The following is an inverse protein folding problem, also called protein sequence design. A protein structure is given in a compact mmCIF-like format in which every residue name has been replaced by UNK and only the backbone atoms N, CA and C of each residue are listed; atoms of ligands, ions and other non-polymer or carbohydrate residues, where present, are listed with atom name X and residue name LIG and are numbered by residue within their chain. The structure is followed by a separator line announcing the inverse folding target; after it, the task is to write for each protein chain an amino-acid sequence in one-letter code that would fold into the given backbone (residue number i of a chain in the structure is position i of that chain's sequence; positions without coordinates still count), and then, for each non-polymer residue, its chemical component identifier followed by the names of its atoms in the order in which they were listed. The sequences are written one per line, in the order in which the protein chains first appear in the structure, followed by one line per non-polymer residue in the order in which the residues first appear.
data_IF_684466287848
#
_entry.id   IF_684466287848
#
_cell.length_a   1.000
_cell.length_b   1.000
_cell.length_c   1.000
_cell.angle_alpha   90.00
_cell.angle_beta   90.00
_cell.angle_gamma   90.00
#
_symmetry.space_group_name_H-M   'P 1'
#
loop_
_entity.id
_entity.type
_entity.pdbx_description
1 polymer ?
#
# COMPACT_ATOMS: atom_id res chain seq x y z
N UNK A 1 15.01 20.00 -22.26
CA UNK A 1 14.18 19.24 -21.58
C UNK A 1 14.86 18.10 -20.70
N UNK A 2 14.92 18.12 -19.66
CA UNK A 2 15.35 17.23 -18.22
C UNK A 2 14.37 17.60 -16.95
N UNK A 3 13.50 16.44 -17.10
CA UNK A 3 12.74 16.40 -15.99
C UNK A 3 12.99 14.26 -15.43
N UNK A 4 13.51 14.20 -15.61
CA UNK A 4 13.90 12.79 -15.40
C UNK A 4 13.00 13.15 -14.10
N UNK A 5 12.33 11.87 -13.08
CA UNK A 5 11.50 11.82 -12.36
C UNK A 5 12.70 11.17 -11.54
N UNK A 6 13.48 11.42 -10.65
CA UNK A 6 14.24 10.69 -10.03
C UNK A 6 13.57 9.77 -8.89
N UNK A 7 13.02 8.61 -9.45
CA UNK A 7 12.63 7.63 -8.77
C UNK A 7 13.29 7.02 -7.47
N UNK A 8 12.83 7.75 -6.54
CA UNK A 8 14.00 7.51 -4.88
C UNK A 8 13.74 6.41 -4.51
N UNK A 9 14.72 5.33 -4.26
CA UNK A 9 15.07 4.05 -3.73
C UNK A 9 14.19 4.01 -1.98
N UNK A 10 12.96 4.49 -1.65
CA UNK A 10 12.49 4.57 -0.48
C UNK A 10 12.46 2.67 -0.36
N UNK A 11 12.87 2.54 0.74
CA UNK A 11 12.38 1.54 1.54
C UNK A 11 11.21 1.10 2.55
N UNK A 12 9.95 1.05 1.77
CA UNK A 12 8.89 0.91 2.85
C UNK A 12 8.78 -0.62 3.02
N UNK A 13 8.35 -1.44 4.26
CA UNK A 13 8.00 -2.47 4.47
C UNK A 13 6.73 -2.62 5.13
N UNK A 14 5.42 -3.24 4.99
CA UNK A 14 4.43 -3.84 6.01
C UNK A 14 5.10 -4.82 6.62
N UNK A 15 4.80 -5.57 7.67
CA UNK A 15 4.60 -6.50 8.08
C UNK A 15 3.87 -6.39 8.97
N UNK A 16 2.60 -7.34 8.70
CA UNK A 16 1.29 -8.03 9.28
C UNK A 16 1.79 -9.21 10.32
N UNK A 17 1.76 -9.36 11.56
CA UNK A 17 1.92 -9.96 12.60
C UNK A 17 0.54 -11.15 13.11
N UNK A 18 0.28 -11.85 14.13
CA UNK A 18 -0.94 -12.08 14.27
C UNK A 18 -1.08 -11.03 15.69
N UNK A 19 0.05 -10.81 16.36
CA UNK A 19 0.02 -9.52 17.71
C UNK A 19 0.20 -8.36 17.20
N UNK A 20 1.13 -8.22 16.51
CA UNK A 20 1.17 -6.62 16.01
C UNK A 20 2.01 -6.45 14.63
N UNK A 21 0.90 -5.28 14.31
CA UNK A 21 1.43 -4.68 12.70
C UNK A 21 2.48 -3.54 13.02
N UNK A 22 3.50 -3.72 11.74
CA UNK A 22 4.15 -2.52 11.73
C UNK A 22 4.66 -2.28 10.28
N UNK A 23 5.28 -0.98 10.26
CA UNK A 23 6.00 -0.45 9.17
C UNK A 23 7.25 -0.13 9.16
N UNK A 24 8.23 -0.45 8.78
CA UNK A 24 9.46 -0.09 8.84
C UNK A 24 9.43 0.43 6.96
N UNK A 25 10.06 2.15 6.92
CA UNK A 25 10.70 3.09 6.47
C UNK A 25 12.22 2.97 6.76
N UNK A 26 13.16 2.88 5.71
CA UNK A 26 14.06 2.82 5.59
C UNK A 26 14.99 2.18 6.92
N UNK A 27 14.60 1.02 7.14
CA UNK A 27 14.97 0.61 8.62
C UNK A 27 14.25 0.77 9.93
N UNK A 28 13.33 1.93 9.65
CA UNK A 28 12.99 3.09 11.23
C UNK A 28 11.60 1.80 11.53
N UNK A 29 11.29 1.61 12.50
CA UNK A 29 10.01 1.02 13.06
C UNK A 29 9.38 2.22 13.28
N UNK A 30 7.82 1.87 12.82
CA UNK A 30 6.46 2.57 13.23
C UNK A 30 5.15 1.60 13.14
N UNK A 31 4.49 1.66 14.84
CA UNK A 31 3.80 0.70 15.22
C UNK A 31 2.68 1.00 14.62
N UNK A 32 2.14 0.09 13.88
CA UNK A 32 0.52 0.10 13.10
C UNK A 32 -0.27 0.02 14.18
N UNK A 33 -1.66 0.66 15.13
CA UNK A 33 -2.68 0.12 15.73
C UNK A 33 -3.59 -0.06 15.15
N UNK A 34 -4.07 -1.33 15.79
CA UNK A 34 -5.65 -2.04 15.30
C UNK A 34 -6.32 -1.49 15.65
N UNK A 35 -7.39 -0.81 14.94
CA UNK A 35 -9.04 -0.25 15.07
C UNK A 35 -9.48 -0.94 15.42
N UNK A 36 -11.38 -0.26 15.52
CA UNK A 36 -11.71 -1.39 15.13
C UNK A 36 -12.46 -1.16 13.75
N UNK A 37 -13.62 -2.05 13.78
CA UNK A 37 -14.09 -2.41 12.28
C UNK A 37 -13.12 -2.88 11.24
N UNK A 38 -11.87 -3.20 11.29
CA UNK A 38 -10.94 -3.68 10.45
C UNK A 38 -9.76 -3.09 10.38
N UNK A 39 -9.91 -1.60 10.88
CA UNK A 39 -9.30 -0.62 10.52
C UNK A 39 -7.69 -0.13 11.08
N UNK A 40 -6.70 0.33 10.54
CA UNK A 40 -5.10 0.44 11.31
C UNK A 40 -5.12 1.74 11.00
N UNK A 41 -4.61 2.45 12.48
CA UNK A 41 -4.00 3.91 12.31
C UNK A 41 -2.70 3.49 11.88
N UNK A 42 -1.88 4.21 10.86
CA UNK A 42 -0.93 4.21 10.28
C UNK A 42 0.10 5.51 10.60
N UNK A 43 0.83 5.54 11.40
CA UNK A 43 1.54 6.95 11.63
C UNK A 43 2.41 7.11 10.42
N UNK A 44 2.02 9.00 9.93
CA UNK A 44 1.81 9.20 8.53
C UNK A 44 3.70 9.89 8.35
N UNK A 45 3.99 9.94 7.63
CA UNK A 45 5.18 10.38 7.13
C UNK A 45 5.73 11.51 7.84
N UNK A 46 4.47 12.82 7.50
CA UNK A 46 4.83 14.13 7.85
C UNK A 46 3.40 14.81 8.49
N UNK A 47 2.33 14.27 8.36
CA UNK A 47 1.47 14.96 8.40
C UNK A 47 0.20 14.79 9.41
N UNK A 48 0.71 13.79 10.16
CA UNK A 48 -0.58 12.92 11.60
C UNK A 48 -0.79 11.62 10.99
N UNK A 49 -1.64 10.94 11.62
CA UNK A 49 -2.29 9.71 11.46
C UNK A 49 -3.17 9.27 10.42
N UNK A 50 -2.72 8.35 9.45
CA UNK A 50 -3.43 7.81 8.72
C UNK A 50 -4.42 7.33 9.15
N UNK A 51 -5.59 6.31 8.50
CA UNK A 51 -6.48 5.13 8.46
C UNK A 51 -6.21 4.25 7.23
N UNK A 52 -6.06 2.73 7.41
CA UNK A 52 -6.41 1.79 6.09
C UNK A 52 -7.14 1.10 7.06
N UNK A 53 -8.10 0.55 6.11
CA UNK A 53 -8.54 -0.74 6.19
C UNK A 53 -9.35 -1.58 4.69
N UNK A 54 -8.67 -2.96 4.28
CA UNK A 54 -9.41 -3.50 3.39
C UNK A 54 -10.24 -4.65 3.72
N UNK A 55 -11.40 -4.46 2.99
CA UNK A 55 -12.84 -5.06 3.12
C UNK A 55 -12.52 -6.20 2.13
N UNK A 56 -12.14 -7.40 2.70
CA UNK A 56 -11.89 -8.68 1.84
C UNK A 56 -13.36 -9.45 0.98
N UNK A 57 -14.21 -8.52 1.52
CA UNK A 57 -15.58 -9.65 0.94
C UNK A 57 -16.01 -8.53 -0.07
N UNK A 58 -15.23 -7.36 -0.21
CA UNK A 58 -15.83 -6.00 -1.24
C UNK A 58 -14.46 -5.98 -2.38
N UNK A 59 -13.64 -7.22 -1.97
CA UNK A 59 -12.29 -6.79 -2.19
C UNK A 59 -11.68 -5.08 -2.76
N UNK A 60 -11.66 -4.16 -1.34
CA UNK A 60 -11.88 -2.88 -1.43
C UNK A 60 -10.55 -2.84 -0.04
N UNK A 61 -9.77 -1.70 -0.58
CA UNK A 61 -9.01 -0.96 -0.20
C UNK A 61 -9.17 0.56 0.37
N UNK A 62 -9.07 0.85 1.67
CA UNK A 62 -9.92 1.86 2.10
C UNK A 62 -8.61 2.97 2.52
N UNK A 63 -8.11 3.86 2.73
CA UNK A 63 -7.27 4.74 2.63
C UNK A 63 -7.44 6.27 2.97
N UNK A 64 -7.78 6.58 4.65
CA UNK A 64 -7.81 8.34 4.80
C UNK A 64 -6.64 8.27 5.26
N UNK A 65 -6.25 9.91 4.61
CA UNK A 65 -4.77 10.39 5.21
C UNK A 65 -5.08 11.67 5.11
N UNK A 66 -4.13 12.51 6.50
CA UNK A 66 -4.54 13.67 6.73
C UNK A 66 -5.44 14.51 5.63
N UNK A 67 -3.69 14.44 4.52
CA UNK A 67 -4.41 15.23 3.23
C UNK A 67 -5.47 14.48 2.19
N UNK A 68 -5.98 13.48 2.22
CA UNK A 68 -6.77 13.01 1.33
C UNK A 68 -7.25 11.08 1.84
N UNK A 69 -8.29 11.06 0.56
CA UNK A 69 -8.68 9.39 1.18
C UNK A 69 -8.22 8.98 -0.51
N UNK A 70 -8.22 7.72 -0.62
CA UNK A 70 -8.20 6.99 -1.73
C UNK A 70 -9.22 5.48 -1.27
N UNK A 71 -9.49 5.09 -2.40
CA UNK A 71 -10.40 3.93 -2.53
C UNK A 71 -9.66 3.37 -3.46
N UNK A 72 -9.71 2.00 -3.23
CA UNK A 72 -9.24 1.20 -4.55
C UNK A 72 -10.21 -0.12 -4.16
N UNK A 73 -11.37 -0.28 -5.29
CA UNK A 73 -11.82 -1.55 -5.64
C UNK A 73 -10.72 -2.76 -6.61
N UNK A 74 -10.28 -3.63 -6.03
CA UNK A 74 -9.58 -4.42 -7.29
C UNK A 74 -10.17 -5.10 -7.26
N UNK A 75 -10.22 -4.87 -8.92
CA UNK A 75 -10.94 -6.11 -10.52
C UNK A 75 -9.98 -6.70 -11.23
N UNK A 76 -10.12 -7.93 -11.55
CA UNK A 76 -9.58 -8.97 -12.48
C UNK A 76 -8.59 -8.19 -13.42
N UNK A 77 -9.36 -7.05 -14.00
CA UNK A 77 -8.56 -6.20 -14.83
C UNK A 77 -9.27 -4.70 -14.57
N UNK A 78 -8.10 -3.76 -15.00
CA UNK A 78 -7.99 -2.13 -14.48
C UNK A 78 -8.48 -1.62 -13.42
N UNK A 79 -7.63 -2.10 -12.34
CA UNK A 79 -8.04 -1.48 -10.77
C UNK A 79 -7.12 -0.17 -10.92
N UNK A 80 -7.94 1.00 -10.76
CA UNK A 80 -6.80 2.20 -10.46
C UNK A 80 -7.41 3.12 -9.27
N UNK A 81 -6.81 3.80 -8.90
CA UNK A 81 -7.47 4.91 -7.69
C UNK A 81 -6.87 6.22 -8.33
N UNK A 82 -7.41 7.22 -7.96
CA UNK A 82 -7.25 8.61 -7.90
C UNK A 82 -6.07 9.11 -6.58
N UNK A 83 -5.35 9.93 -6.94
CA UNK A 83 -4.14 10.84 -5.73
C UNK A 83 -3.84 12.11 -6.16
N UNK A 84 -4.28 13.01 -5.10
CA UNK A 84 -3.63 14.34 -6.30
C UNK A 84 -3.74 14.82 -7.56
N UNK A 85 -5.14 14.50 -8.06
CA UNK A 85 -5.40 15.14 -9.17
C UNK A 85 -4.99 14.32 -10.42
N UNK A 86 -4.03 13.30 -10.08
CA UNK A 86 -3.60 11.85 -11.00
C UNK A 86 -4.63 10.85 -11.14
N UNK A 87 -4.69 9.72 -12.01
CA UNK A 87 -5.19 8.16 -11.75
C UNK A 87 -4.01 7.15 -11.66
N UNK A 88 -3.94 6.22 -10.89
CA UNK A 88 -3.16 5.65 -10.59
C UNK A 88 -3.29 4.14 -11.14
N UNK A 89 -2.89 3.25 -11.79
CA UNK A 89 -2.94 2.07 -12.61
C UNK A 89 -2.22 0.74 -11.34
N UNK A 90 -3.04 0.32 -10.45
CA UNK A 90 -3.10 -1.26 -9.56
C UNK A 90 -2.46 -2.26 -11.40
N UNK A 91 -0.91 -2.63 -11.39
CA UNK A 91 -1.01 -4.12 -11.55
C UNK A 91 -1.54 -5.07 -11.39
N UNK A 92 -1.14 -6.14 -11.56
CA UNK A 92 -1.86 -7.40 -11.25
C UNK A 92 -0.92 -7.94 -9.99
N UNK A 93 -1.44 -8.36 -8.95
CA UNK A 93 -0.98 -8.53 -7.94
C UNK A 93 -0.77 -10.00 -8.28
N UNK A 94 -1.09 -10.84 -9.20
CA UNK A 94 -0.65 -12.37 -9.68
C UNK A 94 0.67 -12.23 -9.61
N UNK A 95 1.35 -13.51 -8.77
CA UNK A 95 2.51 -13.68 -8.34
C UNK A 95 2.98 -13.19 -6.62
N UNK A 96 4.34 -13.02 -6.70
CA UNK A 96 4.64 -11.81 -5.65
C UNK A 96 5.15 -10.35 -5.38
N UNK A 97 4.69 -9.89 -6.41
CA UNK A 97 5.12 -8.54 -7.12
C UNK A 97 3.99 -7.88 -6.97
N UNK A 98 3.97 -6.32 -6.60
CA UNK A 98 2.63 -4.99 -6.74
C UNK A 98 3.21 -4.24 -7.30
N UNK A 99 2.92 -3.86 -8.64
CA UNK A 99 3.38 -2.98 -9.14
C UNK A 99 2.17 -1.55 -9.85
N UNK A 100 2.69 -0.37 -9.00
CA UNK A 100 1.36 1.14 -9.77
C UNK A 100 2.26 1.60 -10.70
N UNK A 101 1.21 2.11 -11.69
CA UNK A 101 1.73 2.46 -12.56
C UNK A 101 0.84 3.83 -12.87
N UNK A 102 1.93 5.50 -13.23
CA UNK A 102 0.90 6.50 -13.41
C UNK A 102 0.99 6.43 -15.21
N UNK A 103 0.33 5.93 -16.12
CA UNK A 103 -0.12 5.56 -17.69
C UNK A 103 0.63 3.75 -17.79
N UNK A 104 1.34 4.04 -18.32
CA UNK A 104 2.40 3.08 -18.90
C UNK A 104 4.32 2.94 -17.86
N UNK A 105 4.32 4.06 -16.90
CA UNK A 105 4.93 4.26 -16.13
C UNK A 105 5.46 3.74 -14.78
N UNK A 106 6.26 2.41 -14.50
CA UNK A 106 5.79 2.19 -12.98
C UNK A 106 6.38 3.18 -11.99
N UNK A 107 5.95 3.64 -10.92
CA UNK A 107 5.94 4.70 -10.07
C UNK A 107 5.56 4.04 -8.69
N UNK A 108 5.59 2.97 -8.27
CA UNK A 108 5.81 2.14 -7.38
C UNK A 108 5.78 0.43 -7.63
N UNK A 109 6.95 0.16 -6.79
CA UNK A 109 7.08 -1.79 -7.09
C UNK A 109 7.56 -2.05 -5.55
N UNK A 110 7.00 -3.58 -5.82
CA UNK A 110 7.24 -4.04 -4.51
C UNK A 110 7.24 -5.34 -4.26
N UNK A 111 8.05 -5.79 -3.47
CA UNK A 111 7.59 -7.07 -4.05
C UNK A 111 6.58 -7.69 -2.25
N UNK A 112 5.41 -8.88 -2.38
CA UNK A 112 4.76 -9.65 -1.83
C UNK A 112 5.32 -10.26 -1.07
N UNK A 113 5.33 -10.20 0.48
CA UNK A 113 5.98 -11.34 1.46
C UNK A 113 4.81 -12.42 2.16
N UNK A 114 4.69 -12.97 3.10
CA UNK A 114 3.86 -14.23 3.77
C UNK A 114 3.10 -12.96 4.70
N UNK A 115 4.19 -12.03 5.39
CA UNK A 115 3.46 -10.85 6.09
C UNK A 115 3.31 -9.48 5.78
N UNK A 116 3.33 -9.77 4.34
CA UNK A 116 2.77 -7.82 4.40
C UNK A 116 3.83 -7.47 2.59
N UNK A 117 4.03 -6.74 2.16
CA UNK A 117 4.41 -5.72 1.18
C UNK A 117 6.09 -5.04 1.26
N UNK A 118 7.03 -5.04 1.11
CA UNK A 118 7.86 -4.52 0.86
C UNK A 118 8.23 -3.69 -0.30
N UNK A 119 8.07 -2.35 -0.64
CA UNK A 119 7.96 -1.60 -1.66
C UNK A 119 9.68 -1.00 -1.64
N UNK A 120 10.25 -1.59 -3.07
CA UNK A 120 11.77 -1.25 -3.26
C UNK A 120 11.82 0.48 -3.68
N UNK A 121 11.06 0.66 -4.33
CA UNK A 121 11.12 1.46 -5.39
C UNK A 121 9.49 2.36 -5.35
N UNK A 122 9.57 4.08 -5.21
CA UNK A 122 8.27 4.79 -4.74
C UNK A 122 8.25 6.27 -5.37
N UNK A 123 7.66 6.63 -6.51
CA UNK A 123 7.90 7.89 -7.21
C UNK A 123 7.59 9.02 -5.66
N UNK A 124 8.22 10.05 -5.75
CA UNK A 124 7.88 11.05 -4.71
C UNK A 124 6.71 11.54 -4.01
N UNK A 125 5.31 11.61 -5.35
CA UNK A 125 4.43 12.14 -4.75
C UNK A 125 3.35 10.94 -4.32
N UNK A 126 4.14 9.95 -3.93
CA UNK A 126 3.58 8.85 -3.31
C UNK A 126 3.91 8.57 -1.46
N UNK A 127 4.77 9.47 -1.32
CA UNK A 127 5.44 9.34 -0.15
C UNK A 127 4.54 9.73 1.30
N UNK A 128 3.69 10.43 1.08
CA UNK A 128 2.97 11.18 1.56
C UNK A 128 1.78 9.70 2.38
N UNK A 129 1.57 9.03 1.16
CA UNK A 129 0.88 7.85 1.97
C UNK A 129 1.67 6.37 1.74
N UNK A 130 2.68 6.70 1.34
CA UNK A 130 3.52 5.29 1.10
C UNK A 130 3.40 4.32 2.27
N UNK A 131 3.46 4.69 3.48
CA UNK A 131 3.09 3.56 4.62
C UNK A 131 1.74 3.08 4.54
N UNK A 132 0.41 3.86 4.19
CA UNK A 132 -0.90 3.66 3.98
C UNK A 132 -1.03 2.51 2.85
N UNK A 133 -0.11 2.71 1.39
CA UNK A 133 -0.18 1.94 1.01
C UNK A 133 0.78 0.47 0.87
N UNK A 134 2.02 0.75 1.94
CA UNK A 134 2.29 -0.38 2.50
C UNK A 134 1.44 -1.76 3.24
N UNK A 135 0.97 -0.97 4.30
CA UNK A 135 -0.04 -1.78 5.23
C UNK A 135 -0.76 -1.85 4.16
N UNK A 136 -2.07 -1.38 3.32
CA UNK A 136 -3.14 -1.63 2.48
C UNK A 136 -3.26 -2.93 1.48
N UNK A 137 -2.11 -2.82 1.19
CA UNK A 137 -1.35 -3.61 0.13
C UNK A 137 -0.78 -5.11 0.80
N UNK A 138 -0.32 -4.56 1.86
CA UNK A 138 0.08 -6.12 2.90
C UNK A 138 -1.70 -6.69 3.47
N UNK A 139 -2.39 -5.64 3.73
CA UNK A 139 -3.34 -6.31 3.97
C UNK A 139 -4.40 -7.17 3.04
N UNK A 140 -4.34 -6.67 1.51
CA UNK A 140 -4.76 -7.34 1.12
C UNK A 140 -3.80 -9.08 0.82
N UNK A 141 -2.79 -8.57 0.19
CA UNK A 141 -1.86 -9.89 0.43
C UNK A 141 -2.12 -10.90 0.74
N UNK A 142 -2.03 -11.01 2.70
CA UNK A 142 -2.52 -11.29 3.21
C UNK A 142 -3.53 -12.34 3.55
N UNK A 143 -4.71 -11.83 2.87
CA UNK A 143 -6.07 -12.02 2.83
C UNK A 143 -5.98 -12.84 1.36
N UNK A 144 -5.24 -12.52 0.91
CA UNK A 144 -5.05 -13.49 -0.63
C UNK A 144 -4.62 -15.10 -0.66
N UNK A 145 -3.51 -14.47 0.77
CA UNK A 145 -2.56 -15.79 1.24
C UNK A 145 -3.47 -17.03 2.03
N UNK A 146 -4.10 -16.13 2.83
CA UNK A 146 -4.79 -16.63 3.99
C UNK A 146 -6.46 -17.73 2.94
N UNK A 147 -6.72 -17.22 1.86
CA UNK A 147 -7.68 -17.96 0.89
C UNK A 147 -7.11 -18.69 0.19
N UNK A 148 -5.86 -18.87 -0.27
CA UNK A 148 -5.25 -19.77 -0.86
C UNK A 148 -5.04 -21.02 0.26
N UNK A 149 -4.77 -20.82 1.57
CA UNK A 149 -4.06 -21.76 2.63
C UNK A 149 -5.12 -22.74 3.46
N UNK A 150 -6.51 -22.40 2.89
CA UNK A 150 -7.94 -22.68 3.23
C UNK A 150 -8.41 -23.66 2.32
N UNK A 151 -7.77 -23.86 1.04
CA UNK A 151 -8.03 -24.95 0.03
C UNK A 151 -6.93 -25.97 -0.07
#
# INVERSE_FOLDING_TARGET
MQSGSDVENVIVESKLGILRDRVLVDGREFAVQRGRHGWRSVPGSREGIGRVRYDGWRDRLSIQSPIGSIEIRFRWRHTTFAWRGRVYRVGSMLGNRVTLFLGDRPVAVGKITWSGVRFEMMDPELRDIERELAVGFGLRSQAIAMAVAIH
#
